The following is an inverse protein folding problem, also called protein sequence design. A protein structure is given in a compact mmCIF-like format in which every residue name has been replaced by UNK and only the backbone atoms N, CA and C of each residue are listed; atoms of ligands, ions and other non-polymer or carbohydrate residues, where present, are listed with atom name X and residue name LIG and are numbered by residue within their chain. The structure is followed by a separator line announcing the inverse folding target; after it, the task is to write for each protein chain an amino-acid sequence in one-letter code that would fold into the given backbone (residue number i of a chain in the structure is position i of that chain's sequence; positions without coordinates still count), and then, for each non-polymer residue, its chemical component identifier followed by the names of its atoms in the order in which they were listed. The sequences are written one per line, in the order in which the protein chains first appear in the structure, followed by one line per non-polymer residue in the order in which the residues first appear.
data_IF_350196175891
#
_entry.id   IF_350196175891
#
_cell.length_a   1.000
_cell.length_b   1.000
_cell.length_c   1.000
_cell.angle_alpha   90.00
_cell.angle_beta   90.00
_cell.angle_gamma   90.00
#
_symmetry.space_group_name_H-M   'P 1'
#
loop_
_entity.id
_entity.type
_entity.pdbx_description
1 polymer ?
#
# COMPACT_ATOMS: atom_id res chain seq x y z
N UNK A 1 -3.34 -20.76 -18.10
CA UNK A 1 -4.53 -20.10 -18.15
C UNK A 1 -5.84 -20.71 -18.44
N UNK A 2 -6.94 -20.44 -17.51
CA UNK A 2 -7.99 -21.74 -17.91
C UNK A 2 -8.56 -20.77 -18.76
N UNK A 3 -8.86 -21.47 -19.58
CA UNK A 3 -9.69 -21.02 -20.52
C UNK A 3 -11.29 -20.81 -20.64
N UNK A 4 -11.58 -19.44 -19.98
CA UNK A 4 -12.76 -19.07 -19.91
C UNK A 4 -13.81 -18.46 -20.82
N UNK A 5 -12.95 -18.40 -22.14
CA UNK A 5 -13.50 -17.80 -23.68
C UNK A 5 -14.15 -18.84 -24.26
N UNK A 6 -14.14 -20.03 -23.93
CA UNK A 6 -14.82 -21.53 -24.01
C UNK A 6 -15.52 -22.47 -23.19
N UNK A 7 -15.45 -21.94 -22.30
CA UNK A 7 -16.08 -23.13 -21.79
C UNK A 7 -17.61 -22.65 -21.10
N UNK A 8 -18.28 -23.01 -21.95
CA UNK A 8 -20.08 -22.92 -21.73
C UNK A 8 -20.75 -23.48 -19.88
N UNK A 9 -20.43 -22.52 -19.69
CA UNK A 9 -20.92 -22.43 -17.87
C UNK A 9 -22.61 -22.86 -18.09
N UNK A 10 -22.71 -23.89 -17.99
CA UNK A 10 -23.98 -24.49 -18.20
C UNK A 10 -25.28 -23.77 -17.57
N UNK A 11 -27.00 -23.85 -17.75
CA UNK A 11 -27.27 -23.09 -17.46
C UNK A 11 -28.34 -23.22 -15.97
N UNK A 12 -27.38 -23.46 -15.03
CA UNK A 12 -27.64 -23.66 -13.72
C UNK A 12 -26.43 -22.43 -13.08
N UNK A 13 -26.63 -22.17 -12.03
CA UNK A 13 -26.30 -20.88 -11.44
C UNK A 13 -24.76 -21.36 -10.77
N UNK A 14 -24.05 -20.41 -11.58
CA UNK A 14 -22.51 -21.34 -11.49
C UNK A 14 -22.10 -20.07 -10.20
N UNK A 15 -21.05 -21.05 -9.71
CA UNK A 15 -20.18 -20.04 -8.98
C UNK A 15 -18.86 -19.92 -9.16
N UNK A 16 -17.70 -18.74 -8.50
CA UNK A 16 -15.97 -18.64 -8.30
C UNK A 16 -16.28 -19.03 -7.10
N UNK A 17 -15.31 -20.19 -6.91
CA UNK A 17 -14.40 -20.67 -6.03
C UNK A 17 -12.62 -20.01 -5.78
N UNK A 18 -11.94 -19.05 -5.11
CA UNK A 18 -11.06 -19.16 -5.44
C UNK A 18 -10.45 -19.68 -3.90
N UNK A 19 -9.81 -20.73 -4.15
CA UNK A 19 -8.76 -21.39 -3.03
C UNK A 19 -7.51 -21.19 -3.07
N UNK A 20 -6.44 -20.34 -2.62
CA UNK A 20 -5.75 -19.92 -2.79
C UNK A 20 -5.32 -18.60 -1.89
N UNK A 21 -4.16 -17.95 -2.15
CA UNK A 21 -3.04 -16.43 -1.73
C UNK A 21 -4.02 -15.37 -2.06
N UNK A 22 -3.28 -14.44 -2.22
CA UNK A 22 -3.68 -13.04 -2.88
C UNK A 22 -3.74 -12.87 -4.15
N UNK A 23 -2.90 -13.91 -5.09
CA UNK A 23 -2.85 -13.78 -6.20
C UNK A 23 -4.30 -14.57 -7.43
N UNK A 24 -4.45 -15.81 -6.39
CA UNK A 24 -5.61 -16.10 -6.94
C UNK A 24 -7.04 -15.80 -6.49
N UNK A 25 -6.77 -15.00 -5.34
CA UNK A 25 -8.26 -14.00 -4.63
C UNK A 25 -8.09 -13.15 -6.46
N UNK A 26 -7.16 -12.45 -6.32
CA UNK A 26 -7.42 -10.82 -7.31
C UNK A 26 -7.70 -11.80 -8.65
N UNK A 27 -7.34 -12.44 -9.10
CA UNK A 27 -7.48 -13.32 -10.67
C UNK A 27 -8.72 -13.46 -10.64
N UNK A 28 -9.15 -14.62 -9.75
CA UNK A 28 -10.72 -14.92 -9.58
C UNK A 28 -11.89 -13.92 -9.32
N UNK A 29 -11.65 -12.91 -8.65
CA UNK A 29 -12.35 -12.08 -8.05
C UNK A 29 -12.43 -10.89 -9.13
N UNK A 30 -11.62 -10.68 -10.07
CA UNK A 30 -11.73 -9.58 -11.19
C UNK A 30 -12.22 -10.49 -12.51
N UNK A 31 -11.92 -11.60 -12.77
CA UNK A 31 -12.71 -13.13 -13.65
C UNK A 31 -13.97 -12.43 -13.41
N UNK A 32 -14.59 -12.64 -11.97
CA UNK A 32 -15.99 -12.79 -11.66
C UNK A 32 -16.16 -11.39 -12.12
N UNK A 33 -16.02 -9.95 -12.04
CA UNK A 33 -16.19 -8.68 -11.97
C UNK A 33 -16.56 -8.59 -13.55
N UNK A 34 -15.90 -8.93 -14.29
CA UNK A 34 -15.39 -8.89 -15.95
C UNK A 34 -16.55 -9.73 -16.65
N UNK A 35 -17.19 -11.14 -15.82
CA UNK A 35 -18.44 -11.84 -15.99
C UNK A 35 -19.74 -10.89 -15.71
N UNK A 36 -19.66 -10.58 -14.62
CA UNK A 36 -20.70 -9.40 -14.46
C UNK A 36 -20.72 -8.62 -15.19
N UNK A 37 -20.42 -7.66 -16.22
CA UNK A 37 -19.98 -5.91 -16.26
C UNK A 37 -20.51 -6.92 -18.26
N UNK A 38 -20.10 -7.94 -18.65
CA UNK A 38 -20.57 -8.74 -19.44
C UNK A 38 -22.10 -9.00 -19.56
N UNK A 39 -22.81 -9.44 -18.61
CA UNK A 39 -23.60 -9.77 -18.40
C UNK A 39 -24.81 -9.38 -17.83
N UNK A 40 -25.12 -8.20 -17.80
CA UNK A 40 -26.32 -7.22 -16.79
C UNK A 40 -26.98 -7.38 -16.75
N UNK A 41 -27.81 -8.34 -17.49
CA UNK A 41 -29.10 -9.00 -17.17
C UNK A 41 -29.06 -9.97 -16.65
N UNK A 42 -27.80 -11.00 -16.24
CA UNK A 42 -27.89 -11.75 -15.47
C UNK A 42 -27.70 -12.09 -13.75
N UNK A 43 -28.23 -12.64 -13.07
CA UNK A 43 -27.88 -12.81 -11.46
C UNK A 43 -26.23 -12.37 -11.15
N UNK A 44 -25.68 -11.41 -10.50
CA UNK A 44 -24.56 -11.68 -9.94
C UNK A 44 -23.59 -13.04 -10.16
N UNK A 45 -22.38 -13.41 -10.42
CA UNK A 45 -21.51 -14.54 -10.10
C UNK A 45 -21.41 -14.63 -8.74
N UNK A 46 -21.96 -15.62 -8.40
CA UNK A 46 -21.34 -15.88 -7.01
C UNK A 46 -20.22 -16.75 -7.08
N UNK A 47 -19.16 -15.44 -5.65
CA UNK A 47 -17.71 -15.42 -5.84
C UNK A 47 -17.55 -15.53 -4.18
N UNK A 48 -16.61 -16.76 -3.85
CA UNK A 48 -16.60 -17.12 -2.89
C UNK A 48 -14.83 -17.25 -2.61
N UNK A 49 -14.25 -16.57 -1.74
CA UNK A 49 -13.23 -16.41 -1.37
C UNK A 49 -12.57 -17.36 0.19
N UNK A 50 -11.44 -18.01 -0.59
CA UNK A 50 -11.26 -19.48 0.59
C UNK A 50 -9.79 -18.48 0.38
N UNK A 51 -9.49 -17.99 1.79
CA UNK A 51 -7.95 -17.49 1.82
C UNK A 51 -7.31 -19.29 2.63
N UNK A 52 -5.84 -19.26 1.85
CA UNK A 52 -5.16 -20.30 2.09
C UNK A 52 -3.76 -19.51 2.73
N UNK A 53 -3.58 -18.50 3.05
CA UNK A 53 -2.80 -18.06 3.67
C UNK A 53 -3.31 -16.36 4.10
N UNK A 54 -2.25 -15.61 5.03
CA UNK A 54 -2.58 -14.39 5.95
C UNK A 54 -1.63 -13.67 5.07
N UNK A 55 -1.69 -13.26 3.34
CA UNK A 55 -0.69 -12.50 2.81
C UNK A 55 -0.88 -11.22 2.20
N UNK A 56 -2.01 -10.85 1.92
CA UNK A 56 -2.59 -9.23 1.73
C UNK A 56 -4.09 -9.29 2.31
N UNK A 57 -4.63 -7.53 1.83
CA UNK A 57 -5.50 -7.17 2.45
C UNK A 57 -6.75 -7.45 1.15
N UNK A 58 -6.41 -8.51 0.26
CA UNK A 58 -7.29 -7.98 -0.96
C UNK A 58 -8.77 -9.23 -1.14
N UNK A 59 -8.56 -9.72 0.11
CA UNK A 59 -9.60 -10.79 0.49
C UNK A 59 -11.12 -10.07 0.61
N UNK A 60 -10.87 -9.00 1.24
CA UNK A 60 -12.27 -8.16 1.39
C UNK A 60 -12.13 -6.55 0.71
N UNK A 61 -10.88 -6.82 -0.56
CA UNK A 61 -10.78 -5.36 -0.84
C UNK A 61 -12.01 -5.71 -2.07
N UNK A 62 -12.90 -4.32 -2.43
CA UNK A 62 -13.32 -4.22 -3.75
C UNK A 62 -12.42 -3.85 -5.07
N UNK A 63 -11.12 -3.75 -4.87
CA UNK A 63 -10.57 -3.53 -6.00
C UNK A 63 -9.63 -5.20 -6.35
N UNK A 64 -8.59 -4.86 -7.13
CA UNK A 64 -7.86 -6.19 -7.23
C UNK A 64 -6.35 -5.50 -7.83
N UNK A 65 -5.12 -6.55 -7.41
CA UNK A 65 -4.31 -5.69 -7.45
C UNK A 65 -3.49 -6.52 -8.70
N UNK A 66 -3.29 -6.38 -10.05
CA UNK A 66 -3.18 -7.41 -10.88
C UNK A 66 -2.02 -6.37 -12.03
N UNK A 67 -0.96 -8.06 -12.75
CA UNK A 67 -0.02 -7.30 -13.06
C UNK A 67 -0.98 -6.79 -14.85
N UNK A 68 -0.33 -5.46 -15.02
CA UNK A 68 -0.28 -5.27 -16.75
C UNK A 68 0.84 -4.70 -17.45
N UNK A 69 0.96 -5.14 -18.43
CA UNK A 69 2.38 -5.15 -19.15
C UNK A 69 3.66 -4.77 -17.86
N UNK A 70 4.08 -5.61 -16.88
CA UNK A 70 4.93 -5.89 -16.19
C UNK A 70 4.74 -5.02 -15.13
N UNK A 71 3.59 -4.24 -15.25
CA UNK A 71 3.48 -3.44 -13.83
C UNK A 71 2.19 -3.50 -12.91
N UNK A 72 2.26 -3.71 -11.52
CA UNK A 72 1.37 -4.14 -10.45
C UNK A 72 0.26 -2.68 -10.97
N UNK A 73 -0.98 -3.07 -10.59
CA UNK A 73 -1.94 -1.88 -11.00
C UNK A 73 -3.02 -2.61 -9.81
N UNK A 74 -3.75 -1.42 -9.25
CA UNK A 74 -4.91 -1.62 -8.26
C UNK A 74 -5.74 -1.17 -9.32
N UNK A 75 -6.88 -1.97 -9.61
CA UNK A 75 -7.91 -1.84 -10.62
C UNK A 75 -9.37 -1.54 -9.83
N UNK A 76 -10.37 -1.53 -10.34
CA UNK A 76 -11.53 -1.36 -9.86
C UNK A 76 -12.17 -2.95 -10.00
N UNK A 77 -12.95 -3.45 -8.47
CA UNK A 77 -13.22 -4.75 -9.27
C UNK A 77 -14.63 -4.78 -8.19
N UNK A 78 -14.62 -6.12 -7.45
CA UNK A 78 -15.82 -6.45 -6.60
C UNK A 78 -15.78 -7.05 -5.09
N UNK A 79 -16.46 -6.76 -4.28
CA UNK A 79 -16.65 -8.05 -3.05
C UNK A 79 -16.65 -9.12 -3.17
N UNK A 80 -16.02 -10.28 -2.40
CA UNK A 80 -17.07 -11.50 -2.79
C UNK A 80 -17.96 -11.80 -2.09
N UNK A 81 -18.94 -12.24 -2.65
CA UNK A 81 -20.32 -12.66 -1.86
C UNK A 81 -19.94 -13.52 -0.51
N UNK A 82 -18.86 -14.54 -0.31
CA UNK A 82 -18.46 -14.95 1.12
C UNK A 82 -17.24 -15.31 1.00
N UNK A 83 -16.66 -15.28 2.51
CA UNK A 83 -14.96 -15.39 2.88
C UNK A 83 -15.01 -16.35 3.49
N UNK A 84 -14.36 -17.65 3.68
CA UNK A 84 -14.59 -18.72 4.37
C UNK A 84 -12.58 -18.96 4.71
N UNK A 85 -12.38 -18.56 5.64
CA UNK A 85 -11.16 -18.66 6.11
C UNK A 85 -11.10 -20.11 7.60
N UNK A 86 -10.22 -20.95 7.15
CA UNK A 86 -10.23 -21.91 7.80
C UNK A 86 -8.92 -21.94 8.46
N UNK A 87 -8.79 -21.66 9.96
CA UNK A 87 -7.88 -20.84 10.59
C UNK A 87 -6.78 -22.58 10.72
N UNK A 88 -6.88 -23.41 10.62
CA UNK A 88 -5.95 -24.17 10.58
C UNK A 88 -5.34 -24.37 9.17
N UNK A 89 -6.12 -24.36 7.77
CA UNK A 89 -5.09 -23.76 6.58
C UNK A 89 -4.26 -22.62 6.76
N UNK A 90 -4.98 -21.94 7.36
CA UNK A 90 -4.16 -20.47 7.33
C UNK A 90 -2.96 -20.75 8.13
N UNK A 91 -2.90 -22.02 9.81
CA UNK A 91 -2.17 -21.74 10.34
C UNK A 91 -0.81 -22.84 9.79
N UNK A 92 -1.37 -23.86 8.62
CA UNK A 92 -0.41 -24.94 7.79
C UNK A 92 0.31 -24.34 6.73
N UNK A 93 0.19 -22.75 6.42
CA UNK A 93 0.70 -22.25 5.28
C UNK A 93 2.11 -21.58 5.80
N UNK A 94 3.53 -21.03 5.21
CA UNK A 94 4.49 -20.94 5.46
C UNK A 94 4.66 -19.62 6.36
N UNK A 95 5.30 -19.63 7.25
CA UNK A 95 5.15 -18.20 8.29
C UNK A 95 5.22 -17.12 7.14
N UNK A 96 6.01 -16.81 6.67
CA UNK A 96 6.54 -16.37 5.98
C UNK A 96 5.48 -15.22 5.35
N UNK A 97 4.25 -16.22 4.61
CA UNK A 97 3.15 -15.08 3.99
C UNK A 97 2.67 -14.70 5.28
N UNK A 98 2.48 -15.44 6.63
CA UNK A 98 1.44 -14.64 7.54
C UNK A 98 1.78 -13.75 8.09
N UNK A 99 3.85 -13.59 8.24
CA UNK A 99 4.47 -12.27 8.47
C UNK A 99 4.36 -11.17 7.52
N UNK A 100 4.24 -11.49 6.30
CA UNK A 100 4.12 -10.88 5.27
C UNK A 100 2.56 -10.22 5.55
N UNK A 101 1.24 -10.96 5.80
CA UNK A 101 0.44 -10.14 5.84
C UNK A 101 0.42 -9.13 7.09
N UNK A 102 1.00 -9.52 8.07
CA UNK A 102 0.86 -8.36 9.47
C UNK A 102 1.98 -7.40 9.11
N UNK A 103 2.72 -7.53 8.00
CA UNK A 103 3.93 -6.23 7.30
C UNK A 103 2.82 -5.05 6.92
N UNK A 104 1.63 -5.79 5.82
CA UNK A 104 0.58 -5.06 5.14
C UNK A 104 -0.26 -4.07 5.82
N UNK A 105 -0.54 -5.11 7.42
CA UNK A 105 -1.01 -4.66 8.34
C UNK A 105 -0.31 -3.33 8.71
N UNK A 106 0.70 -3.63 9.17
CA UNK A 106 1.17 -1.99 9.85
C UNK A 106 1.33 -1.26 9.12
N UNK A 107 1.08 -0.99 7.55
CA UNK A 107 0.89 0.51 6.80
C UNK A 107 0.06 0.96 7.24
N UNK A 108 -0.89 0.63 7.80
CA UNK A 108 -2.03 1.37 8.68
C UNK A 108 -1.31 2.68 9.83
N UNK A 109 -0.54 2.20 9.77
CA UNK A 109 0.79 3.02 11.53
C UNK A 109 1.27 4.25 10.83
N UNK A 110 0.89 4.42 9.06
CA UNK A 110 1.59 5.84 8.32
C UNK A 110 0.55 6.40 7.44
N UNK A 111 0.41 5.08 6.83
CA UNK A 111 -0.67 5.13 5.48
C UNK A 111 -1.81 6.92 5.52
N UNK A 112 -2.57 6.40 6.41
CA UNK A 112 -3.41 7.37 7.46
C UNK A 112 -2.66 8.53 7.44
N UNK A 113 -1.57 8.81 8.06
CA UNK A 113 -0.71 10.20 7.77
C UNK A 113 -0.89 10.94 6.61
N UNK A 114 -0.47 9.75 5.36
CA UNK A 114 0.09 10.57 4.14
C UNK A 114 -0.93 10.72 3.39
N UNK A 115 -2.84 10.25 3.71
CA UNK A 115 -3.83 10.69 3.47
C UNK A 115 -4.23 12.14 4.01
N UNK A 116 -3.99 12.13 5.34
CA UNK A 116 -3.95 13.33 6.05
C UNK A 116 -3.54 14.91 5.43
N UNK A 117 -2.57 13.96 5.07
CA UNK A 117 -1.38 15.06 4.92
C UNK A 117 -1.88 15.67 2.98
N UNK A 118 -2.65 14.94 2.36
CA UNK A 118 -2.57 15.36 1.08
C UNK A 118 -3.99 15.62 1.07
N UNK A 119 -4.60 15.25 2.30
CA UNK A 119 -6.00 16.49 2.32
C UNK A 119 -5.98 17.87 2.91
N UNK A 120 -4.94 18.12 3.63
CA UNK A 120 -4.73 19.09 4.45
C UNK A 120 -4.34 20.11 3.41
N UNK A 121 -3.26 19.50 2.74
CA UNK A 121 -2.89 20.24 1.16
C UNK A 121 -3.53 20.96 -0.06
N UNK A 122 -5.17 20.23 0.19
CA UNK A 122 -5.92 20.05 -1.28
C UNK A 122 -5.61 19.22 -2.43
N UNK A 123 -4.57 18.15 -2.03
CA UNK A 123 -3.98 17.34 -2.77
C UNK A 123 -5.12 15.87 -3.09
N UNK A 124 -6.23 15.91 -2.64
CA UNK A 124 -7.02 14.74 -2.83
C UNK A 124 -8.56 15.25 -2.54
N UNK A 125 -9.48 14.59 -3.71
CA UNK A 125 -10.68 15.48 -3.43
C UNK A 125 -11.86 15.08 -2.26
N UNK A 126 -11.15 14.14 -1.28
CA UNK A 126 -12.12 13.50 -0.55
C UNK A 126 -10.88 12.92 0.70
N UNK A 127 -11.49 13.06 1.99
CA UNK A 127 -10.98 12.61 3.19
C UNK A 127 -11.90 12.08 4.15
N UNK A 128 -12.05 11.19 4.50
CA UNK A 128 -12.77 10.43 5.57
C UNK A 128 -11.80 9.43 6.79
N UNK A 129 -12.74 9.29 8.08
CA UNK A 129 -11.61 9.07 9.34
C UNK A 129 -12.32 7.57 9.61
N UNK A 130 -13.47 7.49 8.85
CA UNK A 130 -14.65 6.40 9.27
C UNK A 130 -13.81 4.90 9.07
N UNK A 131 -12.77 4.89 8.23
CA UNK A 131 -11.64 3.72 7.99
C UNK A 131 -11.16 3.57 9.31
N UNK A 132 -10.78 4.60 9.92
CA UNK A 132 -9.92 4.61 10.97
C UNK A 132 -10.60 3.40 12.32
N UNK A 133 -11.79 4.00 12.67
CA UNK A 133 -12.51 3.41 13.87
C UNK A 133 -12.62 1.79 13.19
N UNK A 134 -12.67 1.38 12.02
CA UNK A 134 -12.22 -0.16 11.70
C UNK A 134 -10.88 -1.04 12.30
N UNK A 135 -10.28 -0.02 11.94
CA UNK A 135 -8.87 -0.34 12.51
C UNK A 135 -8.14 0.54 13.76
N UNK A 136 -9.08 0.59 14.68
CA UNK A 136 -8.67 0.97 15.91
C UNK A 136 -8.15 0.69 17.27
N UNK A 137 -6.91 0.93 17.58
CA UNK A 137 -6.38 -0.11 18.31
C UNK A 137 -5.45 -1.21 17.81
N UNK A 138 -4.97 -1.20 16.08
CA UNK A 138 -4.93 -2.23 16.19
C UNK A 138 -3.05 -2.00 16.05
N UNK A 139 -2.69 -1.53 16.76
CA UNK A 139 -1.16 -1.45 17.24
C UNK A 139 -0.98 -2.23 18.06
N UNK A 140 -2.13 -2.15 19.12
CA UNK A 140 -2.12 -2.55 20.46
C UNK A 140 -2.65 -4.05 20.49
N UNK A 141 -3.62 -4.36 19.85
CA UNK A 141 -3.91 -5.91 19.03
C UNK A 141 -3.06 -6.77 18.09
N UNK A 142 -1.98 -6.10 17.36
CA UNK A 142 -0.65 -6.66 16.84
C UNK A 142 -0.08 -7.06 18.01
N UNK A 143 0.59 -5.80 18.95
CA UNK A 143 1.65 -6.21 19.91
C UNK A 143 1.24 -7.26 20.58
N UNK A 144 0.56 -7.49 21.58
CA UNK A 144 -0.31 -8.18 22.05
C UNK A 144 -0.52 -9.59 21.89
N UNK A 145 -0.51 -9.36 20.62
CA UNK A 145 -0.75 -10.80 19.73
C UNK A 145 0.51 -11.43 18.70
N UNK A 146 1.82 -10.77 18.84
CA UNK A 146 2.70 -10.94 18.07
C UNK A 146 3.57 -12.27 17.96
N UNK A 147 3.33 -12.68 19.38
CA UNK A 147 4.25 -13.57 19.42
C UNK A 147 3.28 -14.89 19.06
N UNK A 148 1.99 -14.88 19.40
CA UNK A 148 0.92 -16.30 18.86
C UNK A 148 0.94 -16.11 17.42
N UNK A 149 1.39 -14.80 16.93
CA UNK A 149 1.20 -14.40 15.60
C UNK A 149 2.68 -15.28 14.50
N UNK A 150 3.96 -14.93 15.44
CA UNK A 150 4.91 -15.82 15.10
C UNK A 150 4.72 -17.16 15.25
N UNK A 151 4.36 -17.28 16.20
CA UNK A 151 3.66 -19.19 16.21
C UNK A 151 2.93 -19.67 15.02
N UNK A 152 2.41 -18.97 14.62
CA UNK A 152 1.44 -19.76 13.51
C UNK A 152 -0.09 -20.04 14.69
N UNK A 153 -0.30 -19.57 15.57
CA UNK A 153 -1.36 -20.53 17.02
C UNK A 153 -2.66 -20.02 15.62
N UNK A 154 -3.63 -20.95 15.70
CA UNK A 154 -4.83 -20.59 15.36
C UNK A 154 -5.69 -18.96 16.15
N UNK A 155 -5.14 -19.05 16.92
CA UNK A 155 -5.45 -16.87 17.65
C UNK A 155 -4.77 -16.24 17.03
N UNK A 156 -3.44 -16.43 16.64
CA UNK A 156 -2.59 -15.73 15.66
C UNK A 156 -3.14 -15.52 14.62
N UNK A 157 -3.43 -16.36 13.76
CA UNK A 157 -3.50 -16.43 12.58
C UNK A 157 -4.82 -15.74 12.61
N UNK A 158 -5.88 -15.74 13.14
CA UNK A 158 -6.89 -14.94 13.62
C UNK A 158 -7.02 -13.57 13.83
N UNK A 159 -6.29 -13.08 14.50
CA UNK A 159 -5.73 -11.91 14.73
C UNK A 159 -5.40 -11.26 13.20
N UNK A 160 -4.45 -11.95 12.10
CA UNK A 160 -3.96 -11.26 11.58
C UNK A 160 -4.99 -11.63 10.28
N UNK A 161 -5.97 -12.38 9.75
CA UNK A 161 -6.89 -12.54 9.19
C UNK A 161 -8.18 -11.31 9.24
N UNK A 162 -8.24 -11.22 10.26
CA UNK A 162 -9.47 -9.71 10.82
C UNK A 162 -9.04 -8.61 10.70
N UNK A 163 -7.55 -8.68 10.66
CA UNK A 163 -6.91 -7.43 10.40
C UNK A 163 -7.05 -7.07 9.15
N UNK A 164 -6.31 -8.42 8.20
CA UNK A 164 -6.04 -8.05 6.80
C UNK A 164 -7.72 -7.62 6.29
N UNK A 165 -8.81 -8.60 6.44
CA UNK A 165 -9.97 -8.49 6.54
C UNK A 165 -10.79 -6.99 6.53
N UNK A 166 -10.29 -6.32 7.90
CA UNK A 166 -10.99 -4.89 8.11
C UNK A 166 -10.18 -4.45 7.37
N UNK A 167 -9.11 -4.23 6.82
CA UNK A 167 -8.55 -3.80 6.39
C UNK A 167 -8.38 -3.53 4.72
N UNK A 168 -9.26 -4.42 4.01
CA UNK A 168 -9.35 -4.53 2.71
C UNK A 168 -11.28 -4.07 2.68
N UNK A 169 -11.77 -3.91 3.80
CA UNK A 169 -12.85 -3.46 4.25
C UNK A 169 -12.77 -2.05 4.27
N UNK A 170 -12.01 -1.00 4.85
CA UNK A 170 -11.56 0.15 5.18
C UNK A 170 -11.27 0.98 3.82
N UNK A 171 -10.33 0.24 2.84
CA UNK A 171 -10.00 0.57 1.54
C UNK A 171 -10.82 0.88 0.78
N UNK A 172 -12.34 -0.17 0.71
CA UNK A 172 -13.22 -0.63 0.08
C UNK A 172 -14.26 0.47 0.59
N UNK A 173 -14.66 1.12 1.76
CA UNK A 173 -15.71 2.12 1.96
C UNK A 173 -15.92 3.46 1.15
N UNK A 174 -14.30 3.97 1.07
CA UNK A 174 -13.45 5.09 0.42
C UNK A 174 -13.49 4.79 -0.62
N UNK A 175 -13.48 3.73 -1.72
CA UNK A 175 -13.12 3.18 -3.15
C UNK A 175 -11.56 3.76 -3.49
N UNK A 176 -10.77 3.42 -2.21
CA UNK A 176 -9.16 4.12 -2.62
C UNK A 176 -8.61 3.47 -1.30
N UNK A 177 -6.74 3.39 -1.89
CA UNK A 177 -6.17 2.53 -1.07
C UNK A 177 -5.64 3.52 0.06
N UNK A 178 -5.69 4.85 -0.07
CA UNK A 178 -5.50 5.28 0.73
C UNK A 178 -5.26 4.94 2.18
N UNK A 179 -6.08 4.80 2.85
CA UNK A 179 -6.22 3.97 4.46
C UNK A 179 -5.18 3.10 4.69
N UNK A 180 -4.44 2.48 3.84
CA UNK A 180 -3.42 1.16 4.24
C UNK A 180 -2.60 1.29 3.04
N UNK A 181 -2.40 2.50 2.56
CA UNK A 181 -1.17 2.55 1.11
C UNK A 181 -0.77 4.21 1.33
N UNK A 182 0.34 4.13 1.58
CA UNK A 182 1.32 5.29 1.65
C UNK A 182 2.74 5.47 1.22
N UNK A 183 3.76 5.95 1.66
CA UNK A 183 4.73 5.74 1.17
C UNK A 183 5.77 4.69 1.69
N UNK A 184 5.07 3.86 2.44
CA UNK A 184 5.59 2.75 2.63
C UNK A 184 5.33 1.80 1.10
N UNK A 185 4.01 1.65 1.12
CA UNK A 185 3.62 1.03 -0.18
C UNK A 185 4.55 1.46 -1.63
N UNK A 186 4.73 3.14 -1.93
CA UNK A 186 5.64 3.08 -2.91
C UNK A 186 7.21 2.50 -2.37
N UNK A 187 7.47 2.50 -1.92
CA UNK A 187 8.94 1.51 -1.22
C UNK A 187 8.91 0.36 -2.18
N UNK A 188 7.65 -0.50 -1.35
CA UNK A 188 7.53 -1.55 -1.92
C UNK A 188 7.15 -1.93 -3.57
N UNK A 189 6.51 -0.36 -4.09
CA UNK A 189 6.09 -0.91 -5.67
C UNK A 189 7.17 -0.33 -6.22
N UNK A 190 8.20 0.46 -5.80
CA UNK A 190 9.59 0.56 -6.71
C UNK A 190 10.86 -0.98 -6.53
N UNK A 191 10.58 -1.31 -5.27
CA UNK A 191 11.83 -2.97 -5.50
C UNK A 191 11.27 -3.60 -6.15
N UNK A 192 9.45 -4.02 -6.42
CA UNK A 192 8.73 -4.30 -7.29
C UNK A 192 9.31 -4.18 -8.55
N UNK A 193 8.79 -2.75 -9.09
CA UNK A 193 9.54 -2.22 -10.55
C UNK A 193 10.75 -2.14 -11.13
N UNK A 194 11.81 -2.50 -9.91
CA UNK A 194 13.38 -2.60 -9.91
C UNK A 194 14.19 -4.11 -10.27
N UNK A 195 13.16 -4.89 -9.60
CA UNK A 195 13.19 -6.02 -9.56
C UNK A 195 14.17 -7.00 -10.77
N UNK A 196 13.48 -6.92 -11.95
CA UNK A 196 13.93 -7.44 -12.99
C UNK A 196 15.49 -6.82 -13.57
N UNK A 197 15.61 -5.49 -13.07
CA UNK A 197 17.22 -4.86 -13.89
C UNK A 197 18.39 -5.55 -12.66
N UNK A 198 17.50 -5.90 -11.13
CA UNK A 198 18.71 -6.69 -10.44
C UNK A 198 18.57 -8.02 -10.51
N UNK A 199 17.67 -8.29 -11.77
CA UNK A 199 17.51 -10.28 -11.52
C UNK A 199 17.45 -10.83 -10.79
N UNK A 200 16.57 -10.18 -9.98
CA UNK A 200 15.51 -10.83 -8.89
C UNK A 200 14.15 -10.71 -8.67
N UNK A 201 13.90 -12.21 -8.19
CA UNK A 201 12.68 -12.14 -7.76
C UNK A 201 11.87 -11.64 -7.21
N UNK A 202 10.58 -11.45 -7.04
CA UNK A 202 9.80 -10.53 -6.23
C UNK A 202 9.80 -11.01 -5.16
N UNK A 203 9.98 -10.20 -3.87
CA UNK A 203 10.10 -10.65 -2.57
C UNK A 203 8.64 -10.35 -2.13
N UNK A 204 7.86 -11.36 -1.01
CA UNK A 204 6.39 -10.85 -0.56
C UNK A 204 5.96 -9.66 0.03
N UNK A 205 5.02 -9.21 -1.01
CA UNK A 205 4.80 -7.59 -0.86
C UNK A 205 4.58 -6.98 0.67
N UNK A 206 3.85 -7.82 1.48
CA UNK A 206 3.61 -7.50 2.68
C UNK A 206 4.92 -7.16 3.78
N UNK A 207 5.88 -8.59 3.35
CA UNK A 207 6.85 -8.26 3.97
C UNK A 207 8.00 -6.96 3.72
N UNK A 208 7.97 -6.80 2.12
CA UNK A 208 8.41 -5.16 1.74
C UNK A 208 7.85 -4.20 2.98
N UNK A 209 6.84 -4.10 2.56
CA UNK A 209 5.05 -2.86 3.38
C UNK A 209 6.12 -3.05 4.72
N UNK A 210 5.87 -4.16 5.28
CA UNK A 210 6.46 -3.92 6.61
C UNK A 210 7.77 -3.02 6.79
N UNK A 211 8.89 -3.69 6.42
CA UNK A 211 10.56 -2.63 6.38
C UNK A 211 10.09 -1.64 6.08
N UNK A 212 9.16 -1.07 5.11
CA UNK A 212 8.93 0.49 4.13
C UNK A 212 8.36 0.80 5.53
N UNK A 213 7.35 0.53 6.40
CA UNK A 213 6.62 0.88 7.16
C UNK A 213 7.40 1.30 8.45
N UNK A 214 8.53 0.75 8.76
CA UNK A 214 9.51 1.33 10.10
C UNK A 214 10.40 2.22 9.42
N UNK A 215 10.64 2.52 7.77
CA UNK A 215 11.31 3.77 7.58
C UNK A 215 10.24 4.91 7.01
N UNK A 216 9.04 4.55 7.06
CA UNK A 216 8.05 5.43 7.06
C UNK A 216 7.42 5.66 8.21
N UNK A 217 7.95 5.22 9.31
CA UNK A 217 7.45 5.70 10.22
C UNK A 217 8.58 6.73 11.00
N UNK A 218 9.74 6.21 10.91
CA UNK A 218 10.91 7.22 10.89
C UNK A 218 10.78 8.22 10.36
N UNK A 219 10.73 8.56 8.98
CA UNK A 219 10.36 9.54 8.64
C UNK A 219 9.69 10.68 9.11
N UNK A 220 8.34 10.51 9.62
CA UNK A 220 7.18 10.57 10.07
C UNK A 220 7.35 11.24 11.44
N UNK A 221 8.23 10.35 12.20
CA UNK A 221 8.95 11.06 13.66
C UNK A 221 9.76 11.88 13.05
N UNK A 222 10.62 12.24 12.46
CA UNK A 222 11.48 12.94 12.06
C UNK A 222 11.19 14.64 11.64
N UNK A 223 9.90 14.00 10.53
CA UNK A 223 8.72 15.44 10.20
C UNK A 223 8.37 16.12 11.49
N UNK A 224 7.88 15.16 12.25
CA UNK A 224 7.05 15.97 13.46
C UNK A 224 7.65 16.57 14.25
N UNK A 225 9.00 15.88 14.64
CA UNK A 225 9.99 16.40 15.54
C UNK A 225 11.06 17.87 15.17
N UNK A 226 11.19 17.63 14.06
CA UNK A 226 12.37 18.97 13.55
C UNK A 226 11.38 19.73 12.01
N UNK A 227 10.47 19.66 11.25
CA UNK A 227 9.60 20.35 11.18
C UNK A 227 8.98 22.05 11.32
N UNK A 228 9.75 22.72 10.71
CA UNK A 228 9.69 24.36 11.28
C UNK A 228 9.48 25.32 9.99
N UNK A 229 7.74 25.52 10.35
CA UNK A 229 7.20 26.11 8.79
C UNK A 229 8.16 27.50 8.79
N UNK A 230 8.74 27.87 9.81
CA UNK A 230 9.25 29.47 9.84
C UNK A 230 10.76 29.68 9.06
N UNK A 231 11.44 28.89 8.71
CA UNK A 231 12.37 28.57 8.06
C UNK A 231 12.21 27.94 6.53
N UNK A 232 10.54 27.49 6.27
CA UNK A 232 10.58 27.16 4.72
C UNK A 232 10.66 28.30 3.92
N UNK A 233 11.46 28.19 3.07
CA UNK A 233 11.66 28.81 1.87
C UNK A 233 10.00 28.41 0.90
N UNK A 234 9.13 29.11 0.66
CA UNK A 234 8.03 28.23 0.24
C UNK A 234 8.12 29.13 -1.51
N UNK A 235 8.74 29.84 -1.75
CA UNK A 235 8.89 30.08 -3.63
C UNK A 235 9.92 29.28 -4.12
N UNK A 236 10.45 28.31 -2.78
CA UNK A 236 11.65 26.71 -3.53
C UNK A 236 10.69 25.81 -3.56
N UNK A 237 9.69 25.95 -2.75
CA UNK A 237 8.85 24.60 -2.88
C UNK A 237 8.50 23.61 -4.28
N UNK A 238 8.40 24.90 -5.38
CA UNK A 238 7.71 24.52 -6.85
C UNK A 238 8.77 24.28 -7.80
N UNK A 239 9.48 23.16 -8.05
CA UNK A 239 9.97 22.67 -8.83
C UNK A 239 9.56 22.63 -10.32
N UNK A 240 10.39 23.26 -11.31
CA UNK A 240 10.36 22.79 -12.83
C UNK A 240 9.81 22.14 -13.17
N UNK A 241 8.67 21.92 -14.51
CA UNK A 241 8.50 20.46 -14.89
C UNK A 241 9.64 19.98 -15.54
N UNK A 242 10.04 21.07 -16.50
CA UNK A 242 11.30 20.55 -17.72
C UNK A 242 12.71 19.72 -16.75
N UNK A 243 12.86 20.41 -15.57
CA UNK A 243 14.06 19.76 -14.71
C UNK A 243 13.85 18.33 -13.75
N UNK A 244 12.32 18.72 -13.41
CA UNK A 244 11.92 17.35 -12.86
C UNK A 244 11.70 16.31 -13.65
N UNK A 245 10.99 16.47 -15.24
CA UNK A 245 10.99 15.71 -15.95
C UNK A 245 12.38 14.92 -16.34
N UNK A 246 13.28 15.39 -16.84
CA UNK A 246 14.78 15.19 -16.87
C UNK A 246 15.53 14.31 -15.73
N UNK A 247 15.42 15.03 -14.51
CA UNK A 247 15.61 14.37 -13.26
C UNK A 247 15.17 12.71 -13.21
N UNK A 248 13.48 12.75 -13.49
CA UNK A 248 12.94 11.44 -13.35
C UNK A 248 13.28 10.61 -14.84
N UNK A 249 13.70 11.05 -16.02
CA UNK A 249 14.22 10.47 -16.85
C UNK A 249 15.81 9.86 -16.64
N UNK A 250 16.22 10.66 -15.58
CA UNK A 250 18.04 10.47 -15.31
C UNK A 250 17.89 8.96 -14.44
N UNK A 251 17.21 9.20 -13.45
CA UNK A 251 17.27 8.16 -12.39
C UNK A 251 16.70 6.71 -12.96
N UNK A 252 15.64 6.73 -13.85
CA UNK A 252 15.28 5.33 -14.35
C UNK A 252 16.08 4.93 -15.49
N UNK A 253 16.84 5.83 -16.12
CA UNK A 253 17.45 5.22 -17.35
C UNK A 253 18.44 4.23 -17.54
N UNK A 254 19.02 3.84 -16.59
CA UNK A 254 19.76 2.39 -16.17
C UNK A 254 18.92 1.23 -15.68
N UNK A 255 17.62 2.11 -14.89
CA UNK A 255 17.04 0.91 -14.88
C UNK A 255 16.00 0.21 -16.47
N UNK A 256 15.40 1.44 -17.06
CA UNK A 256 14.89 0.79 -18.27
C UNK A 256 15.07 2.09 -19.25
N UNK A 257 16.20 1.57 -19.84
CA UNK A 257 16.72 1.51 -20.85
C UNK A 257 15.79 2.17 -22.58
N UNK A 258 13.95 1.90 -22.61
CA UNK A 258 13.41 2.35 -23.45
C UNK A 258 12.71 3.96 -23.13
N UNK A 259 12.81 4.23 -21.72
CA UNK A 259 12.33 4.78 -21.37
C UNK A 259 10.47 5.08 -21.07
N UNK A 260 10.53 4.00 -20.89
CA UNK A 260 8.80 3.99 -20.74
C UNK A 260 8.60 4.26 -19.00
N UNK A 261 8.79 3.51 -18.20
CA UNK A 261 8.90 3.62 -16.55
C UNK A 261 8.89 5.44 -16.33
N UNK A 262 10.09 6.03 -16.84
CA UNK A 262 10.02 6.89 -16.72
C UNK A 262 9.00 8.51 -17.06
N UNK A 263 8.50 7.75 -18.71
CA UNK A 263 7.18 8.40 -19.00
C UNK A 263 6.11 8.22 -18.12
N UNK A 264 5.86 7.04 -17.87
CA UNK A 264 4.81 6.36 -16.67
C UNK A 264 4.92 7.12 -15.60
N UNK A 265 5.82 7.62 -14.92
CA UNK A 265 5.91 8.06 -13.70
C UNK A 265 5.93 9.59 -13.80
N UNK A 266 6.21 10.36 -15.03
CA UNK A 266 6.37 11.46 -15.15
C UNK A 266 4.66 11.75 -16.02
N UNK A 267 3.53 10.80 -16.31
CA UNK A 267 2.38 10.83 -16.71
C UNK A 267 1.59 11.05 -15.27
N UNK A 268 1.90 10.38 -14.27
CA UNK A 268 1.29 10.90 -13.02
C UNK A 268 1.50 11.73 -12.05
N UNK A 269 3.01 11.85 -11.72
CA UNK A 269 3.71 12.96 -11.43
C UNK A 269 3.39 14.29 -11.60
N UNK A 270 3.04 14.47 -12.93
CA UNK A 270 3.01 16.28 -13.40
C UNK A 270 1.47 16.38 -13.21
N UNK A 271 0.55 15.58 -13.05
CA UNK A 271 -0.86 15.63 -12.22
C UNK A 271 -0.62 16.34 -11.22
N UNK A 272 -0.07 15.12 -10.35
CA UNK A 272 0.38 15.79 -8.79
C UNK A 272 1.12 17.22 -8.96
N UNK A 273 1.66 17.50 -9.76
CA UNK A 273 2.73 18.84 -9.55
C UNK A 273 1.92 19.79 -9.56
N UNK A 274 1.35 19.77 -10.71
CA UNK A 274 -0.30 20.68 -10.92
C UNK A 274 -0.87 21.18 -10.39
N UNK A 275 -1.57 20.00 -9.50
CA UNK A 275 -2.84 20.08 -7.98
C UNK A 275 -1.68 21.12 -6.83
N UNK A 276 -0.44 20.41 -6.66
CA UNK A 276 0.76 21.70 -6.02
C UNK A 276 0.66 22.71 -5.76
N UNK A 277 0.91 23.26 -7.17
CA UNK A 277 0.93 24.58 -7.37
C UNK A 277 -0.36 25.59 -7.39
N UNK A 278 -1.06 24.68 -7.99
CA UNK A 278 -2.74 25.58 -7.48
C UNK A 278 -3.06 25.90 -6.15
N UNK A 279 -2.48 24.46 -5.28
CA UNK A 279 -2.89 24.35 -4.20
C UNK A 279 -1.61 24.86 -3.14
N UNK A 280 -1.31 26.08 -3.40
CA UNK A 280 0.24 26.82 -2.93
C UNK A 280 -0.23 27.66 -1.54
N UNK A 281 -2.00 28.41 -1.88
CA UNK A 281 -2.34 28.88 -0.59
C UNK A 281 -2.63 27.82 0.59
N UNK A 282 -2.99 26.67 0.31
CA UNK A 282 -3.03 25.55 0.82
C UNK A 282 -2.27 25.06 1.88
N UNK A 283 -0.42 25.56 1.40
CA UNK A 283 0.73 25.05 1.86
C UNK A 283 1.05 26.43 2.85
N UNK A 284 0.78 27.04 2.43
CA UNK A 284 0.90 28.72 3.18
C UNK A 284 0.14 28.56 4.11
N UNK A 285 -1.05 27.94 4.17
CA UNK A 285 -1.97 27.71 5.22
C UNK A 285 -1.90 26.44 6.16
N UNK A 286 -1.02 26.05 5.72
CA UNK A 286 -0.80 24.42 6.33
C UNK A 286 0.69 24.94 7.31
N UNK A 287 1.39 25.66 7.01
CA UNK A 287 2.46 26.18 7.55
C UNK A 287 1.73 26.86 8.98
N UNK A 288 1.15 27.85 8.45
CA UNK A 288 0.88 29.07 9.27
C UNK A 288 0.21 28.19 10.76
N UNK A 289 -0.60 26.84 10.16
CA UNK A 289 -1.45 26.05 11.29
C UNK A 289 -0.95 25.30 11.94
N UNK A 290 0.36 24.65 11.60
CA UNK A 290 1.42 23.71 11.65
C UNK A 290 1.13 23.30 13.51
N UNK A 291 1.67 24.23 13.98
CA UNK A 291 1.84 23.70 15.75
C UNK A 291 0.40 23.30 16.16
N UNK A 292 -0.29 24.14 15.80
CA UNK A 292 -1.95 24.13 16.36
C UNK A 292 -3.00 23.39 15.72
N UNK A 293 -2.97 23.11 14.78
CA UNK A 293 -3.58 21.91 13.90
C UNK A 293 -2.82 20.66 13.28
N UNK A 294 -1.91 21.07 12.27
CA UNK A 294 -1.39 19.83 11.82
C UNK A 294 -0.75 18.61 11.85
N UNK A 295 0.69 19.73 13.24
CA UNK A 295 1.18 18.84 13.75
C UNK A 295 0.65 17.97 14.80
N UNK A 296 -0.25 18.65 15.83
CA UNK A 296 -1.29 17.06 16.95
C UNK A 296 -1.84 16.20 15.87
N UNK A 297 -2.52 17.19 14.98
CA UNK A 297 -3.52 15.85 14.08
C UNK A 297 -2.50 14.50 13.70
N UNK A 298 -1.55 14.94 12.89
CA UNK A 298 -0.39 13.74 12.47
C UNK A 298 -0.35 13.26 13.67
N UNK A 299 0.51 13.78 14.48
CA UNK A 299 0.93 12.81 15.20
C UNK A 299 -0.16 11.41 16.20
N UNK A 300 -1.49 12.12 16.24
CA UNK A 300 -2.40 11.10 16.21
C UNK A 300 -2.35 9.71 15.38
N UNK A 301 -2.44 10.61 13.86
CA UNK A 301 -2.60 9.69 13.22
C UNK A 301 -1.53 8.43 12.44
N UNK A 302 -0.28 8.77 13.11
CA UNK A 302 0.86 7.85 12.48
C UNK A 302 1.33 7.13 14.27
N UNK A 303 2.14 6.38 14.05
CA UNK A 303 3.08 5.67 14.93
C UNK A 303 4.26 5.71 14.68
N UNK A 304 5.69 5.53 15.90
CA UNK A 304 6.88 5.98 15.59
C UNK A 304 7.30 4.26 15.37
N UNK A 305 8.23 4.45 14.83
CA UNK A 305 9.21 3.50 14.20
C UNK A 305 9.63 2.19 15.59
N UNK A 306 9.18 2.31 16.66
CA UNK A 306 9.46 1.63 17.75
C UNK A 306 8.18 0.60 17.66
N UNK A 307 6.98 1.24 17.65
CA UNK A 307 6.28 0.27 17.62
C UNK A 307 5.82 -1.14 16.57
N UNK A 308 6.18 -0.09 15.21
CA UNK A 308 6.21 -1.17 14.57
C UNK A 308 7.31 -2.22 14.46
N UNK A 309 8.82 -1.97 14.94
CA UNK A 309 9.63 -2.60 14.96
C UNK A 309 9.50 -3.62 16.13
N UNK A 310 8.88 -3.68 16.98
CA UNK A 310 8.75 -4.64 18.46
C UNK A 310 6.98 -5.25 17.85
N UNK A 311 6.31 -5.11 17.01
CA UNK A 311 5.37 -6.31 16.64
C UNK A 311 6.26 -6.78 15.45
N UNK A 312 6.53 -6.03 14.54
CA UNK A 312 7.44 -7.38 13.36
C UNK A 312 8.69 -8.11 14.10
N UNK A 313 9.46 -7.73 15.14
CA UNK A 313 10.53 -8.76 15.28
C UNK A 313 9.71 -9.45 16.55
N UNK A 314 8.80 -9.45 17.19
CA UNK A 314 8.31 -10.46 17.84
C UNK A 314 7.23 -11.41 17.42
N UNK A 315 7.18 -10.87 15.98
CA UNK A 315 6.14 -12.02 15.47
C UNK A 315 7.09 -12.62 13.93
N UNK A 316 8.76 -12.40 14.60
CA UNK A 316 9.98 -12.95 13.49
C UNK A 316 9.96 -12.70 12.21
N UNK A 317 9.05 -11.47 12.32
CA UNK A 317 9.12 -10.93 10.46
C UNK A 317 10.46 -10.02 10.41
N UNK A 318 10.75 -9.48 9.01
CA UNK A 318 12.02 -9.15 8.56
C UNK A 318 11.96 -7.90 9.06
N UNK A 319 13.00 -7.03 9.64
CA UNK A 319 13.47 -5.80 10.69
C UNK A 319 14.32 -4.83 9.41
N UNK A 320 14.84 -5.32 8.20
CA UNK A 320 15.64 -4.36 7.62
C UNK A 320 15.65 -5.52 6.32
N UNK A 321 15.67 -4.48 4.58
CA UNK A 321 15.77 -5.17 3.21
C UNK A 321 16.76 -6.06 2.94
N UNK A 322 18.07 -6.69 4.07
CA UNK A 322 18.82 -7.65 3.67
C UNK A 322 18.25 -9.00 3.92
N UNK A 323 16.93 -8.60 5.35
CA UNK A 323 16.66 -9.63 6.05
C UNK A 323 15.21 -9.95 5.36
N UNK A 324 14.34 -9.58 4.33
CA UNK A 324 13.60 -10.19 3.03
C UNK A 324 13.73 -11.23 1.96
N UNK A 325 13.23 -12.21 1.58
CA UNK A 325 13.12 -13.26 0.66
C UNK A 325 12.93 -12.87 -0.19
N UNK A 326 13.61 -13.09 -1.35
CA UNK A 326 14.80 -12.92 -1.78
C UNK A 326 15.31 -11.86 -1.18
N UNK A 327 16.64 -11.85 -0.43
CA UNK A 327 16.86 -10.62 0.25
C UNK A 327 17.20 -9.28 -0.88
N UNK A 328 17.26 -8.19 -0.34
CA UNK A 328 17.22 -7.01 -1.12
C UNK A 328 18.49 -5.95 -0.57
N UNK A 329 19.21 -5.55 -1.45
CA UNK A 329 20.39 -4.55 -1.13
C UNK A 329 19.54 -3.48 -0.60
N UNK A 330 20.86 -2.98 0.75
CA UNK A 330 20.14 -1.43 0.66
C UNK A 330 20.52 -0.44 -0.15
N UNK A 331 21.34 -0.36 -0.94
CA UNK A 331 21.29 0.45 -1.89
C UNK A 331 19.69 -0.16 -3.29
N UNK A 332 19.79 -1.15 -3.10
CA UNK A 332 17.95 -1.03 -4.39
C UNK A 332 16.82 -0.19 -3.36
N UNK A 333 17.27 -0.48 -1.97
CA UNK A 333 16.38 0.48 -0.81
C UNK A 333 16.31 1.47 -0.59
N UNK A 334 17.58 2.00 -0.25
CA UNK A 334 17.58 3.68 -0.48
C UNK A 334 17.29 4.13 -1.91
N UNK A 335 17.47 3.49 -2.96
CA UNK A 335 16.95 4.06 -4.23
C UNK A 335 15.34 4.03 -3.91
N UNK A 336 14.88 3.16 -3.81
CA UNK A 336 13.18 3.35 -3.30
C UNK A 336 12.52 4.16 -2.48
N UNK A 337 13.38 4.23 -1.44
CA UNK A 337 12.79 5.15 -0.03
C UNK A 337 13.39 7.14 -0.75
N UNK A 338 14.34 7.08 -2.09
CA UNK A 338 14.66 8.44 -2.10
C UNK A 338 13.56 8.45 -3.40
N UNK A 339 13.72 7.26 -4.16
CA UNK A 339 12.16 8.44 -5.41
C UNK A 339 11.13 7.23 -5.86
N UNK A 340 10.61 6.65 -4.47
CA UNK A 340 9.35 6.22 -3.98
C UNK A 340 8.14 7.04 -4.28
N UNK A 341 8.50 8.20 -4.40
CA UNK A 341 7.35 9.41 -4.40
C UNK A 341 6.88 9.69 -5.72
N UNK A 342 8.28 9.34 -6.54
CA UNK A 342 7.59 9.58 -8.11
C UNK A 342 7.06 8.72 -8.61
N UNK A 343 6.63 7.30 -8.50
CA UNK A 343 6.08 6.39 -9.01
C UNK A 343 4.72 6.18 -8.84
N UNK A 344 3.69 7.50 -8.72
CA UNK A 344 2.31 7.71 -7.93
C UNK A 344 1.57 8.78 -8.73
N UNK A 345 0.39 8.70 -8.70
CA UNK A 345 -0.06 10.15 -8.39
C UNK A 345 -0.61 10.94 -7.24
N UNK A 346 -1.38 10.19 -6.51
CA UNK A 346 -1.28 10.33 -4.92
C UNK A 346 -0.25 11.25 -4.29
N UNK A 347 -0.20 11.96 -3.20
CA UNK A 347 0.51 12.79 -2.68
C UNK A 347 0.92 12.27 -1.20
N UNK A 348 1.74 11.97 -0.96
CA UNK A 348 2.81 10.92 0.43
C UNK A 348 3.61 11.82 0.83
N UNK A 349 4.43 12.22 1.79
CA UNK A 349 5.34 12.40 2.60
C UNK A 349 6.10 12.79 2.28
N UNK A 350 6.86 11.62 1.41
CA UNK A 350 8.41 11.77 0.46
C UNK A 350 8.11 12.94 -0.77
N UNK A 351 6.60 13.11 -1.24
CA UNK A 351 6.92 15.18 -1.71
C UNK A 351 6.93 15.79 -0.85
N UNK A 352 6.42 15.71 -0.02
CA UNK A 352 6.71 17.36 0.77
C UNK A 352 8.31 17.42 1.36
N UNK A 353 8.67 16.24 1.59
CA UNK A 353 10.08 15.91 1.94
C UNK A 353 10.93 16.57 0.65
N UNK A 354 10.69 15.81 -0.83
CA UNK A 354 11.28 16.66 -1.23
C UNK A 354 11.53 17.78 -1.97
N UNK A 355 9.74 18.37 -1.94
CA UNK A 355 9.90 20.01 -2.04
C UNK A 355 10.56 20.78 -0.73
N UNK A 356 10.40 20.22 0.45
CA UNK A 356 10.77 20.93 1.50
C UNK A 356 12.55 21.02 1.44
N UNK A 357 13.09 20.02 0.26
CA UNK A 357 14.58 19.84 0.35
C UNK A 357 15.42 19.42 1.66
N UNK A 358 14.69 18.80 2.01
CA UNK A 358 15.30 17.76 3.31
C UNK A 358 15.13 16.12 3.73
#
# INVERSE_FOLDING_TARGET
LWDLEHGQMGTGASAVIALGSGTITDIAKHAAYLYDQRHPDQPRMVYICCPTANSVTAYAANMAVLLKDGVKRTIPSRYPTAIVADLRVLASAPKEMTVAGLGDCCARFVAYGDWYLASALGLVDYYSEVPLALLDNLDSILLENAASIGQRTTEGEAVVMRALLLAGIAQSIVNMSAPISGTEHVISHVLDMIADHYQRSLALHGAQVGVATITAAGLYQRFLDTFDPTAVNIDACYPDDEQLRAYIRRIFRSIDPSGAMARECWSDYSKKLALWRQNRPQFEQFCAQWQEVHRPKLASLVRGPEIVRRILERAGAPLTCEALEPPISQKEYDFAVQNGHFIRARFVLGDLLYFLGS
#
